data_IF_651663733437
#
_entry.id   IF_651663733437
#
_cell.length_a   1.000
_cell.length_b   1.000
_cell.length_c   1.000
_cell.angle_alpha   90.00
_cell.angle_beta   90.00
_cell.angle_gamma   90.00
#
_symmetry.space_group_name_H-M   'P 1'
#
loop_
_entity.id
_entity.type
_entity.pdbx_description
1 polymer ?
#
# COMPACT_ATOMS: atom_id res chain seq x y z
N UNK A 1 -1.75 25.02 59.38
CA UNK A 1 -0.53 24.17 60.00
C UNK A 1 -0.72 22.83 58.84
N UNK A 2 -0.12 23.07 57.82
CA UNK A 2 0.66 21.95 57.69
C UNK A 2 0.50 20.87 57.73
N UNK A 3 0.40 19.14 57.55
CA UNK A 3 1.46 18.77 56.65
C UNK A 3 0.14 18.26 55.44
N UNK A 4 0.35 18.05 54.37
CA UNK A 4 -0.18 17.13 53.23
C UNK A 4 0.96 15.51 52.99
N UNK A 5 0.97 14.57 53.54
CA UNK A 5 1.64 13.49 53.13
C UNK A 5 2.03 13.32 51.58
N UNK A 6 3.07 13.67 50.65
CA UNK A 6 3.08 12.49 49.86
C UNK A 6 3.36 11.39 49.72
N UNK A 7 2.97 10.65 48.81
CA UNK A 7 2.97 9.23 49.18
C UNK A 7 3.71 9.07 47.96
N UNK A 8 5.08 8.56 47.49
CA UNK A 8 5.59 8.44 46.62
C UNK A 8 5.31 6.44 46.03
N UNK A 9 5.16 6.73 44.64
CA UNK A 9 5.29 5.04 43.79
C UNK A 9 4.52 4.37 43.77
N UNK A 10 3.65 3.82 43.34
CA UNK A 10 4.20 2.48 42.23
C UNK A 10 4.10 2.83 40.77
N UNK A 11 5.05 2.94 39.97
CA UNK A 11 5.17 2.72 38.23
C UNK A 11 4.47 0.90 38.31
N UNK A 12 3.62 1.16 37.51
CA UNK A 12 3.27 -0.01 36.62
C UNK A 12 2.75 0.14 35.78
N UNK A 13 4.17 -0.08 34.63
CA UNK A 13 4.54 -0.42 33.33
C UNK A 13 3.23 -1.44 32.78
N UNK A 14 2.54 -0.61 32.38
CA UNK A 14 1.94 -1.82 31.36
C UNK A 14 2.29 -1.50 30.18
N UNK A 15 3.32 -2.93 30.35
CA UNK A 15 4.07 -3.61 28.74
C UNK A 15 2.65 -4.35 28.35
N UNK A 16 2.23 -3.39 27.66
CA UNK A 16 1.03 -3.93 26.68
C UNK A 16 1.64 -4.76 25.37
N UNK A 17 1.98 -5.60 25.78
CA UNK A 17 2.19 -6.70 24.21
C UNK A 17 1.19 -7.58 23.98
N UNK A 18 0.49 -7.38 23.81
CA UNK A 18 -0.97 -8.03 23.28
C UNK A 18 -1.64 -7.59 22.06
N UNK A 19 -1.31 -6.81 20.79
CA UNK A 19 -1.96 -7.20 19.85
C UNK A 19 -0.52 -7.06 19.37
N UNK A 20 0.38 -8.48 19.10
CA UNK A 20 -0.27 -9.32 18.15
C UNK A 20 -1.08 -8.77 16.83
N UNK A 21 -0.91 -7.33 16.51
CA UNK A 21 -0.50 -7.63 14.76
C UNK A 21 -0.84 -8.38 13.99
N UNK A 22 -1.77 -9.31 13.85
CA UNK A 22 -1.40 -10.51 13.52
C UNK A 22 -1.24 -9.66 11.62
N UNK A 23 0.06 -10.05 11.65
CA UNK A 23 0.58 -10.32 10.55
C UNK A 23 -0.64 -10.78 9.27
N UNK A 24 -1.52 -10.24 8.41
CA UNK A 24 -2.43 -11.27 8.06
C UNK A 24 -0.95 -12.16 7.27
N UNK A 25 -0.79 -13.37 7.87
CA UNK A 25 -0.37 -14.74 7.25
C UNK A 25 -1.71 -14.55 6.13
N UNK A 26 -1.02 -14.03 5.04
CA UNK A 26 -2.18 -14.07 3.81
C UNK A 26 -2.05 -15.74 3.45
N UNK A 27 -2.42 -16.33 4.10
CA UNK A 27 -2.56 -17.96 2.98
C UNK A 27 -3.06 -17.22 1.94
N UNK A 28 -1.87 -17.73 1.03
CA UNK A 28 -1.88 -17.10 -0.38
C UNK A 28 -2.90 -18.49 -0.83
N UNK A 29 -3.76 -18.89 -0.88
CA UNK A 29 -4.67 -19.42 -1.91
C UNK A 29 -6.28 -18.99 -1.98
N UNK A 30 -6.23 -18.77 -3.43
CA UNK A 30 -6.93 -17.75 -4.33
C UNK A 30 -6.73 -17.23 -5.42
N UNK A 31 -5.87 -17.68 -6.54
CA UNK A 31 -5.82 -17.20 -7.81
C UNK A 31 -5.58 -15.79 -7.99
N UNK A 32 -4.57 -15.13 -7.16
CA UNK A 32 -3.65 -13.78 -7.74
C UNK A 32 -3.23 -13.78 -8.97
N UNK A 33 -4.19 -13.72 -9.93
CA UNK A 33 -4.17 -13.17 -11.44
C UNK A 33 -3.11 -11.72 -11.51
N UNK A 34 -2.90 -11.31 -10.36
CA UNK A 34 -1.96 -10.25 -10.11
C UNK A 34 -0.28 -10.54 -10.31
N UNK A 35 -0.32 -10.05 -11.60
CA UNK A 35 0.81 -10.04 -12.71
C UNK A 35 2.05 -9.32 -12.39
N UNK A 36 2.82 -9.63 -11.10
CA UNK A 36 4.19 -9.27 -10.37
C UNK A 36 4.38 -7.72 -11.46
N UNK A 37 4.61 -6.15 -11.07
CA UNK A 37 4.87 -5.44 -11.39
C UNK A 37 6.66 -5.86 -11.97
N UNK A 38 6.85 -6.39 -11.36
CA UNK A 38 8.86 -7.63 -11.80
C UNK A 38 8.41 -7.99 -13.59
N UNK A 39 7.23 -8.41 -13.52
CA UNK A 39 6.79 -9.20 -14.54
C UNK A 39 6.35 -8.37 -16.00
N UNK A 40 6.09 -7.12 -15.55
CA UNK A 40 5.23 -6.24 -16.67
C UNK A 40 6.29 -5.71 -17.57
N UNK A 41 6.01 -5.18 -18.74
CA UNK A 41 6.99 -4.96 -19.56
C UNK A 41 7.00 -3.04 -19.09
N UNK A 42 7.55 -2.50 -19.96
CA UNK A 42 7.41 -1.15 -19.48
C UNK A 42 5.82 -0.03 -20.26
N UNK A 43 5.98 -0.49 -20.73
CA UNK A 43 3.93 -0.11 -21.13
C UNK A 43 3.07 -0.43 -20.16
N UNK A 44 3.28 -1.31 -19.84
CA UNK A 44 2.44 -1.99 -18.75
C UNK A 44 2.67 -1.06 -17.83
N UNK A 45 4.01 -1.22 -17.08
CA UNK A 45 4.17 -0.49 -16.35
C UNK A 45 4.18 1.19 -16.31
N UNK A 46 4.41 1.45 -17.58
CA UNK A 46 3.81 3.11 -18.23
C UNK A 46 2.18 3.22 -17.43
N UNK A 47 1.36 2.30 -17.67
CA UNK A 47 -0.07 2.35 -17.80
C UNK A 47 -0.70 2.14 -16.03
N UNK A 48 0.18 1.40 -15.72
CA UNK A 48 -0.11 1.25 -14.35
C UNK A 48 0.10 2.19 -13.42
N UNK A 49 1.28 2.83 -13.52
CA UNK A 49 1.67 4.32 -13.48
C UNK A 49 0.64 5.66 -13.36
N UNK A 50 0.30 5.70 -14.71
CA UNK A 50 -1.14 6.59 -15.08
C UNK A 50 -2.42 6.12 -14.43
N UNK A 51 -2.45 5.41 -14.60
CA UNK A 51 -3.90 4.81 -13.38
C UNK A 51 -4.01 4.73 -12.27
N UNK A 52 -2.26 4.89 -11.45
CA UNK A 52 -2.40 5.10 -9.97
C UNK A 52 -2.81 6.51 -9.62
N UNK A 53 -2.85 7.41 -10.79
CA UNK A 53 -2.73 8.99 -10.23
C UNK A 53 -4.18 9.24 -9.84
N UNK A 54 -4.25 10.52 -8.80
CA UNK A 54 -6.08 10.36 -8.19
C UNK A 54 -6.50 11.32 -9.37
N UNK A 55 -5.93 11.90 -10.48
CA UNK A 55 -6.84 12.12 -11.49
C UNK A 55 -6.36 11.54 -13.08
N UNK A 56 -6.04 9.71 -12.65
CA UNK A 56 -6.09 9.29 -14.03
C UNK A 56 -7.50 9.28 -14.65
N UNK A 57 -8.62 9.28 -14.63
CA UNK A 57 -9.72 9.19 -15.46
C UNK A 57 -9.48 10.85 -16.13
N UNK A 58 -8.56 11.41 -16.15
CA UNK A 58 -8.57 13.29 -16.86
C UNK A 58 -8.06 12.75 -18.42
N UNK A 59 -8.58 13.24 -19.51
CA UNK A 59 -8.36 13.10 -20.90
C UNK A 59 -6.80 13.14 -20.75
N UNK A 60 -5.91 14.14 -20.58
CA UNK A 60 -4.52 13.91 -20.45
C UNK A 60 -3.91 12.54 -20.17
N UNK A 61 -4.38 11.56 -19.13
CA UNK A 61 -3.59 10.64 -18.82
C UNK A 61 -4.43 8.92 -19.32
N UNK A 62 -5.84 9.53 -19.66
CA UNK A 62 -6.34 8.69 -21.14
C UNK A 62 -5.34 8.13 -21.62
N UNK A 63 -5.04 9.91 -22.73
CA UNK A 63 -4.62 10.00 -23.85
C UNK A 63 -3.18 8.72 -23.98
N UNK A 64 -2.66 9.39 -22.98
CA UNK A 64 -1.26 8.54 -22.52
C UNK A 64 -1.29 7.17 -22.68
N UNK A 65 -2.03 6.65 -21.38
CA UNK A 65 -2.44 5.08 -21.72
C UNK A 65 -2.94 4.59 -22.88
N UNK A 66 -3.64 5.16 -23.47
CA UNK A 66 -4.21 4.49 -24.63
C UNK A 66 -3.29 4.28 -25.73
N UNK A 67 -2.03 5.70 -25.80
CA UNK A 67 -1.06 5.70 -26.64
C UNK A 67 -0.20 4.18 -26.36
N UNK A 68 0.20 3.83 -25.29
CA UNK A 68 1.04 2.98 -24.30
C UNK A 68 0.34 1.38 -24.78
N UNK A 69 -0.97 1.46 -24.60
CA UNK A 69 -1.78 0.59 -25.78
C UNK A 69 -1.37 -0.05 -26.78
N UNK A 70 -1.66 1.34 -27.66
CA UNK A 70 -1.57 0.87 -29.03
C UNK A 70 0.02 0.73 -29.11
N UNK A 71 1.29 0.99 -28.61
CA UNK A 71 2.79 0.57 -28.65
C UNK A 71 2.63 -0.75 -28.27
N UNK A 72 2.31 -1.22 -27.78
CA UNK A 72 2.09 -3.09 -27.50
C UNK A 72 1.44 -3.66 -28.51
N UNK A 73 0.75 -3.28 -29.06
CA UNK A 73 0.50 -3.82 -30.19
C UNK A 73 1.30 -3.44 -31.11
N UNK A 74 1.72 -2.47 -31.92
CA UNK A 74 2.82 -2.48 -32.76
C UNK A 74 4.37 -2.89 -32.10
N UNK A 75 4.78 -3.16 -31.05
CA UNK A 75 5.96 -3.72 -30.61
C UNK A 75 6.18 -5.80 -30.61
N UNK A 76 4.98 -6.14 -31.60
CA UNK A 76 4.43 -7.36 -31.44
C UNK A 76 4.56 -7.71 -32.65
#
# INVERSE_FOLDING_TARGET
MKKVKLIPLVILISASSAWAQQHPETVLDNTDNRVSVSAMNEHERAILAHESMDNANSAAHQSIIDMHRKMMLEEK
#
